data_IF_703929766677
#
_entry.id   IF_703929766677
#
_cell.length_a   1.000
_cell.length_b   1.000
_cell.length_c   1.000
_cell.angle_alpha   90.00
_cell.angle_beta   90.00
_cell.angle_gamma   90.00
#
_symmetry.space_group_name_H-M   'P 1'
#
loop_
_entity.id
_entity.type
_entity.pdbx_description
1 polymer ?
#
# COMPACT_ATOMS: atom_id res chain seq x y z
N UNK A 1 32.48 -38.14 34.35
CA UNK A 1 33.23 -36.91 32.80
C UNK A 1 32.30 -36.15 32.40
N UNK A 2 31.17 -34.91 32.46
CA UNK A 2 30.05 -34.80 32.46
C UNK A 2 30.17 -34.32 30.81
N UNK A 3 29.03 -34.52 29.95
CA UNK A 3 28.94 -33.71 28.77
C UNK A 3 27.16 -33.65 28.47
N UNK A 4 26.75 -32.44 29.30
CA UNK A 4 25.46 -32.56 28.50
C UNK A 4 25.41 -31.18 27.45
N UNK A 5 24.66 -32.19 26.56
CA UNK A 5 24.61 -31.07 25.33
C UNK A 5 23.07 -30.89 25.26
N UNK A 6 22.10 -29.77 25.50
CA UNK A 6 21.03 -29.30 25.36
C UNK A 6 21.24 -28.44 23.41
N UNK A 7 20.92 -29.36 22.64
CA UNK A 7 20.64 -28.67 21.36
C UNK A 7 18.90 -28.20 20.82
N UNK A 8 19.67 -27.32 20.88
CA UNK A 8 17.61 -26.26 20.52
C UNK A 8 17.11 -26.86 19.11
N UNK A 9 15.97 -26.81 18.92
CA UNK A 9 15.30 -27.62 17.81
C UNK A 9 15.12 -26.00 17.21
N UNK A 10 15.23 -25.44 16.45
CA UNK A 10 15.21 -24.30 15.07
C UNK A 10 14.57 -25.17 14.16
N UNK A 11 13.18 -25.73 14.23
CA UNK A 11 13.29 -25.78 12.22
C UNK A 11 13.07 -24.72 11.75
N UNK A 12 14.05 -23.68 10.65
CA UNK A 12 13.26 -22.89 10.36
C UNK A 12 12.98 -23.96 8.51
N UNK A 13 11.27 -22.76 8.70
CA UNK A 13 10.77 -23.48 7.12
C UNK A 13 11.37 -22.59 6.29
N UNK A 14 12.43 -22.76 5.52
CA UNK A 14 13.16 -22.09 4.27
C UNK A 14 12.13 -22.91 3.39
N UNK A 15 11.34 -22.77 2.87
CA UNK A 15 11.09 -23.14 1.29
C UNK A 15 11.99 -22.57 0.37
N UNK A 16 12.23 -23.81 -0.64
CA UNK A 16 13.46 -23.04 -1.84
C UNK A 16 12.50 -21.76 -2.81
N UNK A 17 13.48 -20.49 -2.64
CA UNK A 17 12.87 -19.63 -3.89
C UNK A 17 13.38 -20.00 -5.65
N UNK A 18 12.25 -20.98 -6.29
CA UNK A 18 12.62 -20.99 -7.94
C UNK A 18 12.14 -19.93 -8.33
N UNK A 19 12.45 -18.38 -8.53
CA UNK A 19 12.75 -17.36 -9.10
C UNK A 19 13.60 -17.70 -10.50
N UNK A 20 12.18 -18.00 -11.35
CA UNK A 20 13.05 -17.82 -12.69
C UNK A 20 12.86 -16.38 -13.43
N UNK A 21 13.90 -16.08 -13.95
CA UNK A 21 14.55 -14.89 -14.34
C UNK A 21 13.72 -14.37 -15.77
N UNK A 22 13.02 -13.66 -15.42
CA UNK A 22 12.22 -13.24 -16.96
C UNK A 22 12.64 -12.23 -17.82
N UNK A 23 12.87 -11.98 -19.26
CA UNK A 23 13.02 -10.96 -19.74
C UNK A 23 12.58 -9.89 -19.66
N UNK A 24 13.02 -8.36 -19.47
CA UNK A 24 12.95 -6.99 -19.35
C UNK A 24 12.28 -6.75 -20.50
N UNK A 25 11.26 -6.36 -21.04
CA UNK A 25 10.57 -5.78 -22.40
C UNK A 25 10.20 -4.41 -21.88
N UNK A 26 10.69 -3.23 -21.92
CA UNK A 26 10.84 -1.87 -21.98
C UNK A 26 9.26 -1.04 -22.22
N UNK A 27 7.98 -1.53 -22.88
CA UNK A 27 6.80 -1.03 -22.95
C UNK A 27 5.64 -1.73 -22.37
N UNK A 28 5.83 -2.99 -22.16
CA UNK A 28 4.80 -3.41 -21.21
C UNK A 28 5.35 -4.30 -20.13
N UNK A 29 6.34 -4.14 -19.10
CA UNK A 29 6.70 -4.61 -18.23
C UNK A 29 5.61 -5.61 -17.55
N UNK A 30 5.34 -6.84 -17.66
CA UNK A 30 4.67 -8.18 -17.48
C UNK A 30 5.37 -8.83 -17.29
N UNK A 31 5.38 -9.72 -16.04
CA UNK A 31 6.46 -10.82 -15.01
C UNK A 31 5.57 -11.99 -14.96
N UNK A 32 5.66 -13.35 -14.49
CA UNK A 32 4.96 -14.16 -14.46
C UNK A 32 5.79 -14.84 -13.12
N UNK A 33 5.28 -15.52 -12.27
CA UNK A 33 5.97 -16.00 -11.23
C UNK A 33 4.99 -16.87 -10.56
N UNK A 34 5.85 -17.60 -9.93
CA UNK A 34 4.49 -19.04 -8.66
C UNK A 34 4.68 -18.80 -7.31
N UNK A 35 3.42 -18.73 -6.14
CA UNK A 35 3.47 -19.26 -5.30
C UNK A 35 2.44 -20.57 -4.83
N UNK A 36 3.46 -21.21 -4.29
CA UNK A 36 3.14 -22.23 -4.33
C UNK A 36 2.91 -23.08 -5.33
N UNK A 37 1.23 -23.60 -5.63
CA UNK A 37 0.74 -24.33 -6.99
C UNK A 37 0.29 -22.72 -7.89
N UNK A 38 0.11 -21.73 -7.43
CA UNK A 38 -0.56 -20.66 -8.24
C UNK A 38 0.40 -20.11 -8.93
N UNK A 39 0.03 -19.71 -10.17
CA UNK A 39 0.68 -18.99 -11.33
C UNK A 39 0.19 -17.50 -10.60
N UNK A 40 1.18 -16.93 -11.12
CA UNK A 40 0.90 -15.08 -10.73
C UNK A 40 1.23 -14.27 -11.88
N UNK A 41 0.66 -13.25 -12.03
CA UNK A 41 1.03 -12.20 -12.90
C UNK A 41 1.68 -10.81 -11.92
N UNK A 42 2.48 -10.12 -12.68
CA UNK A 42 2.80 -8.57 -11.88
C UNK A 42 2.73 -7.92 -13.21
N UNK A 43 1.87 -7.11 -13.30
CA UNK A 43 1.85 -6.32 -14.66
C UNK A 43 1.12 -4.87 -14.35
N UNK A 44 2.18 -3.78 -14.92
CA UNK A 44 2.32 -2.36 -15.16
C UNK A 44 0.69 -1.83 -15.83
N UNK A 45 0.02 -0.79 -15.39
CA UNK A 45 -1.09 -0.32 -15.78
C UNK A 45 -0.54 1.05 -16.07
N UNK A 46 -0.55 1.55 -17.15
CA UNK A 46 0.07 3.09 -17.13
C UNK A 46 -1.02 4.11 -17.62
N UNK A 47 -1.24 5.17 -16.66
CA UNK A 47 -1.98 6.24 -17.45
C UNK A 47 -3.27 5.69 -16.99
N UNK A 48 -3.90 4.87 -15.99
CA UNK A 48 -4.96 4.93 -15.83
C UNK A 48 -5.99 5.75 -15.42
N UNK A 49 -7.10 6.02 -15.89
CA UNK A 49 -8.05 7.46 -15.77
C UNK A 49 -8.78 6.97 -14.28
N UNK A 50 -8.64 7.53 -13.39
CA UNK A 50 -9.27 7.90 -12.63
C UNK A 50 -10.86 8.57 -12.22
N UNK A 51 -10.67 9.86 -11.05
CA UNK A 51 -11.75 10.60 -11.53
C UNK A 51 -11.14 11.96 -12.34
N UNK A 52 -12.08 12.97 -13.51
CA UNK A 52 -12.16 13.69 -14.21
C UNK A 52 -10.80 13.36 -15.14
N UNK A 53 -9.59 13.68 -15.42
CA UNK A 53 -8.96 13.76 -16.18
C UNK A 53 -7.60 13.63 -15.51
N UNK A 54 -8.04 13.11 -14.55
CA UNK A 54 -6.45 12.61 -12.75
C UNK A 54 -6.24 11.10 -13.72
N UNK A 55 -4.71 11.01 -13.75
CA UNK A 55 -3.92 9.53 -13.99
C UNK A 55 -3.31 9.25 -13.38
N UNK A 56 -3.19 7.63 -13.12
CA UNK A 56 -2.23 7.48 -12.14
C UNK A 56 -1.62 5.94 -13.09
N UNK A 57 -0.19 5.32 -12.69
CA UNK A 57 -0.06 4.35 -13.08
C UNK A 57 -0.36 3.70 -12.05
N UNK A 58 -0.60 2.20 -12.09
CA UNK A 58 -1.13 1.18 -11.27
C UNK A 58 -0.45 -0.44 -11.57
N UNK A 59 0.31 -0.83 -10.51
CA UNK A 59 0.73 -1.91 -10.79
C UNK A 59 -0.21 -3.14 -9.93
N UNK A 60 -0.25 -4.34 -10.59
CA UNK A 60 -1.44 -5.32 -10.72
C UNK A 60 -0.69 -6.39 -10.49
N UNK A 61 -1.14 -7.26 -9.18
CA UNK A 61 -0.53 -8.32 -9.17
C UNK A 61 -1.31 -9.34 -7.95
N UNK A 62 -1.24 -10.34 -8.56
CA UNK A 62 -2.31 -11.38 -8.27
C UNK A 62 -2.49 -12.85 -8.95
N UNK A 63 -3.10 -14.30 -8.60
CA UNK A 63 -3.45 -14.93 -9.44
C UNK A 63 -3.98 -15.25 -10.68
N UNK A 64 -4.16 -15.94 -11.38
CA UNK A 64 -4.89 -16.12 -12.89
C UNK A 64 -5.41 -17.08 -13.44
N UNK A 65 -6.11 -17.25 -12.29
CA UNK A 65 -7.12 -18.39 -12.58
C UNK A 65 -8.24 -18.79 -11.08
N UNK A 66 -7.76 -18.16 -10.25
CA UNK A 66 -8.69 -18.03 -8.80
C UNK A 66 -9.60 -16.22 -8.91
N UNK A 67 -10.47 -16.90 -8.23
CA UNK A 67 -11.21 -15.60 -8.33
C UNK A 67 -11.08 -15.17 -6.73
N UNK A 68 -10.41 -13.58 -6.71
CA UNK A 68 -9.88 -13.42 -5.43
C UNK A 68 -10.99 -13.42 -4.44
N UNK A 69 -10.22 -13.44 -3.33
CA UNK A 69 -10.98 -13.05 -2.01
C UNK A 69 -11.44 -12.04 -1.75
N UNK A 70 -10.67 -11.03 -1.77
CA UNK A 70 -10.62 -9.74 -1.99
C UNK A 70 -9.42 -8.86 -2.66
N UNK A 71 -9.54 -7.62 -2.17
CA UNK A 71 -8.34 -6.76 -3.03
C UNK A 71 -7.67 -6.24 -1.78
N UNK A 72 -6.06 -5.87 -2.44
CA UNK A 72 -5.41 -5.08 -1.06
C UNK A 72 -4.87 -3.92 -2.55
N UNK A 73 -5.21 -2.69 -1.78
CA UNK A 73 -4.52 -1.08 -2.39
C UNK A 73 -3.59 -0.55 -1.51
N UNK A 74 -2.56 -0.82 -2.07
CA UNK A 74 -1.30 -0.38 -1.58
C UNK A 74 -0.62 1.06 -2.20
N UNK A 75 -0.66 1.85 -1.29
CA UNK A 75 -0.19 3.60 -1.80
C UNK A 75 1.76 3.36 -1.04
N UNK A 76 2.34 3.07 -1.95
CA UNK A 76 4.06 3.73 -1.63
C UNK A 76 4.06 4.30 -1.10
N UNK A 77 5.82 4.59 -0.63
CA UNK A 77 6.08 5.47 0.36
C UNK A 77 7.12 6.47 -0.27
N UNK A 78 7.75 7.59 0.40
CA UNK A 78 9.24 7.90 -0.78
C UNK A 78 10.14 6.86 -0.87
N UNK A 79 11.01 7.35 -2.07
CA UNK A 79 11.98 6.45 -2.54
C UNK A 79 11.24 5.26 -3.70
N UNK A 80 10.19 4.47 -2.93
CA UNK A 80 10.00 3.82 -3.78
C UNK A 80 8.97 3.62 -5.27
N UNK A 81 9.97 3.53 -6.44
CA UNK A 81 9.54 4.30 -7.78
C UNK A 81 9.55 2.77 -8.17
N UNK A 82 9.43 2.97 -9.96
CA UNK A 82 9.79 1.47 -10.72
C UNK A 82 11.33 1.28 -10.49
N UNK A 83 11.79 -0.11 -10.80
CA UNK A 83 12.87 -0.34 -10.71
C UNK A 83 14.04 0.61 -11.90
N UNK A 84 14.13 0.67 -12.40
CA UNK A 84 14.38 1.35 -13.52
C UNK A 84 14.32 2.89 -13.17
N UNK A 85 14.02 3.49 -12.41
CA UNK A 85 14.07 4.78 -12.06
C UNK A 85 14.99 4.62 -10.39
N UNK A 86 14.67 3.88 -9.95
CA UNK A 86 15.48 3.57 -8.52
C UNK A 86 16.73 3.34 -9.00
N UNK A 87 17.19 2.41 -9.99
CA UNK A 87 18.70 1.82 -10.11
C UNK A 87 19.41 3.19 -10.95
N UNK A 88 18.92 4.09 -11.62
CA UNK A 88 19.03 5.40 -12.15
C UNK A 88 19.59 6.71 -11.10
N UNK A 89 19.04 6.34 -9.97
CA UNK A 89 18.87 7.16 -9.16
C UNK A 89 20.24 7.09 -8.15
N UNK A 90 21.41 8.17 -8.00
CA UNK A 90 22.57 8.09 -7.17
C UNK A 90 22.28 7.22 -5.89
N UNK A 91 21.86 7.94 -4.99
CA UNK A 91 21.52 7.43 -3.67
C UNK A 91 20.45 6.27 -2.98
N UNK A 92 19.24 6.36 -3.96
CA UNK A 92 18.33 5.37 -3.88
C UNK A 92 18.54 3.83 -4.29
N UNK A 93 19.23 3.69 -5.17
CA UNK A 93 19.62 2.92 -6.01
C UNK A 93 19.39 1.35 -4.83
N UNK A 94 19.92 1.14 -4.02
CA UNK A 94 20.21 0.57 -2.76
C UNK A 94 19.32 0.67 -2.15
N UNK A 95 18.09 0.65 -2.46
CA UNK A 95 16.95 0.53 -2.15
C UNK A 95 15.50 -0.10 -2.79
N UNK A 96 16.45 -0.59 -4.08
CA UNK A 96 15.38 -1.08 -4.58
C UNK A 96 15.27 -2.25 -5.13
N UNK A 97 15.21 -3.23 -4.03
CA UNK A 97 14.26 -4.11 -3.42
C UNK A 97 13.13 -4.09 -2.95
N UNK A 98 12.90 -2.77 -2.95
CA UNK A 98 11.65 -2.25 -2.17
C UNK A 98 11.15 -1.36 -3.26
N UNK A 99 11.04 -1.71 -4.96
CA UNK A 99 10.53 -1.08 -5.73
C UNK A 99 8.98 -1.49 -5.55
N UNK A 100 8.65 -0.96 -6.60
CA UNK A 100 6.85 -1.34 -6.58
C UNK A 100 6.53 -2.77 -6.77
N UNK A 101 7.10 -3.20 -8.00
CA UNK A 101 6.64 -4.75 -8.08
C UNK A 101 6.91 -5.64 -6.90
N UNK A 102 8.26 -5.69 -6.60
CA UNK A 102 9.02 -6.37 -5.46
C UNK A 102 7.70 -6.16 -4.20
N UNK A 103 7.33 -5.21 -3.79
CA UNK A 103 6.67 -4.77 -3.26
C UNK A 103 4.84 -5.36 -2.84
N UNK A 104 4.43 -5.29 -4.28
CA UNK A 104 3.37 -5.98 -5.24
C UNK A 104 3.57 -7.68 -4.96
N UNK A 105 4.83 -7.96 -5.11
CA UNK A 105 4.79 -9.65 -4.72
C UNK A 105 4.58 -10.06 -3.51
N UNK A 106 5.37 -8.80 -2.96
CA UNK A 106 5.79 -9.48 -1.28
C UNK A 106 4.03 -9.05 -0.18
N UNK A 107 3.58 -8.37 -0.90
CA UNK A 107 1.88 -8.22 -0.78
C UNK A 107 1.18 -9.18 -0.63
N UNK A 108 1.55 -9.87 -1.85
CA UNK A 108 0.65 -10.64 -3.10
C UNK A 108 1.04 -12.41 -1.88
N UNK A 109 2.30 -12.61 -1.52
CA UNK A 109 2.40 -13.32 -0.73
C UNK A 109 2.01 -13.18 1.11
N UNK A 110 1.78 -11.98 0.99
CA UNK A 110 0.97 -11.89 2.22
C UNK A 110 -0.71 -12.14 2.54
N UNK A 111 -0.91 -11.58 0.95
CA UNK A 111 -2.46 -11.76 1.03
C UNK A 111 -2.65 -12.93 0.18
N UNK A 112 -2.49 -14.00 0.05
CA UNK A 112 -2.33 -14.97 -0.96
C UNK A 112 -3.36 -15.16 -1.75
N UNK A 113 -4.97 -15.27 -0.92
CA UNK A 113 -5.91 -15.07 -2.55
C UNK A 113 -6.75 -13.69 -2.34
N UNK A 114 -6.21 -12.67 -2.43
CA UNK A 114 -6.17 -11.41 -2.92
C UNK A 114 -5.56 -11.03 -3.92
N UNK A 115 -6.27 -10.08 -4.50
CA UNK A 115 -5.41 -9.25 -5.76
C UNK A 115 -4.50 -7.82 -4.91
N UNK A 116 -3.73 -7.91 -5.58
CA UNK A 116 -2.85 -6.92 -4.96
C UNK A 116 -2.86 -5.43 -6.10
N UNK A 117 -3.08 -4.31 -6.01
CA UNK A 117 -3.32 -2.88 -6.77
C UNK A 117 -1.95 -2.06 -5.89
N UNK A 118 -1.01 -1.68 -6.63
CA UNK A 118 -0.16 -0.81 -6.14
C UNK A 118 -0.62 0.64 -6.87
N UNK A 119 -0.55 1.82 -6.28
CA UNK A 119 -1.27 2.81 -6.68
C UNK A 119 -0.25 3.88 -6.67
N UNK A 120 0.97 4.19 -7.95
CA UNK A 120 1.99 4.80 -7.89
C UNK A 120 1.52 6.40 -8.03
N UNK A 121 2.13 6.78 -7.37
CA UNK A 121 2.21 8.79 -7.29
C UNK A 121 2.33 9.12 -8.48
N UNK A 122 1.58 10.12 -8.73
CA UNK A 122 1.83 10.96 -9.92
C UNK A 122 2.79 11.55 -10.49
N UNK A 123 3.26 11.83 -9.35
CA UNK A 123 5.03 12.84 -9.50
C UNK A 123 5.96 12.05 -8.46
N UNK A 124 7.27 11.82 -8.72
CA UNK A 124 8.28 11.73 -7.63
C UNK A 124 9.09 13.32 -7.93
N UNK A 125 9.08 13.91 -6.83
CA UNK A 125 9.78 15.18 -6.71
C UNK A 125 10.73 14.81 -6.19
N UNK A 126 12.59 15.45 -7.33
CA UNK A 126 13.77 14.70 -6.89
C UNK A 126 13.72 13.37 -6.59
N UNK A 127 12.88 12.85 -7.75
CA UNK A 127 13.17 11.28 -8.01
C UNK A 127 12.97 10.60 -6.51
N UNK A 128 12.66 11.24 -4.76
CA UNK A 128 12.02 10.62 -3.67
C UNK A 128 11.40 10.91 -3.38
N UNK A 129 11.03 12.62 -3.14
CA UNK A 129 9.44 12.46 -2.67
C UNK A 129 8.22 12.35 -3.47
N UNK A 130 7.20 11.21 -2.79
CA UNK A 130 6.44 11.10 -3.75
C UNK A 130 5.47 12.53 -3.32
N UNK A 131 4.07 12.71 -4.72
CA UNK A 131 3.35 13.50 -4.38
C UNK A 131 2.15 12.92 -5.01
N UNK A 132 1.34 12.98 -3.98
CA UNK A 132 -0.03 12.18 -4.57
C UNK A 132 -1.32 13.06 -4.59
N UNK A 133 -1.36 14.33 -5.56
CA UNK A 133 -1.89 15.31 -5.85
C UNK A 133 -3.12 14.93 -6.20
N UNK A 134 -3.53 13.79 -6.57
CA UNK A 134 -4.19 13.26 -7.84
C UNK A 134 -6.02 12.89 -6.77
N UNK A 135 -4.78 12.66 -5.10
CA UNK A 135 -5.85 12.09 -4.03
C UNK A 135 -5.90 13.57 -3.02
N UNK A 136 -4.71 14.12 -2.57
CA UNK A 136 -4.50 15.12 -1.69
C UNK A 136 -3.92 16.10 -2.20
N UNK A 137 -4.91 17.48 -2.03
CA UNK A 137 -3.89 18.89 -1.81
C UNK A 137 -2.75 18.74 -1.22
N UNK A 138 -1.96 19.09 -1.76
CA UNK A 138 0.24 18.92 -1.78
C UNK A 138 0.80 19.95 -2.47
N UNK A 139 1.95 20.23 -1.48
CA UNK A 139 2.66 21.56 -1.84
C UNK A 139 3.61 20.66 -2.71
N UNK A 140 5.20 21.18 -3.30
CA UNK A 140 6.04 20.80 -4.47
C UNK A 140 6.29 19.34 -4.00
N UNK A 141 6.77 19.21 -2.41
CA UNK A 141 7.13 17.77 -1.99
C UNK A 141 6.40 16.99 -1.70
N UNK A 142 5.11 16.92 -2.08
CA UNK A 142 4.55 16.09 -1.08
C UNK A 142 3.86 16.23 0.32
N UNK A 143 3.86 17.66 0.97
CA UNK A 143 3.31 17.69 2.01
C UNK A 143 1.81 18.18 2.07
N UNK A 144 1.36 17.13 2.60
CA UNK A 144 -0.27 17.08 2.25
C UNK A 144 -1.49 18.54 2.89
N UNK A 145 -2.11 18.90 2.35
CA UNK A 145 -3.43 19.95 2.88
C UNK A 145 -4.72 19.21 3.24
N UNK A 146 -4.76 18.31 4.21
CA UNK A 146 -6.23 17.13 4.96
C UNK A 146 -7.06 18.36 4.60
N UNK A 147 -8.12 18.40 3.94
CA UNK A 147 -9.46 18.64 4.37
C UNK A 147 -10.83 18.13 3.58
N UNK A 148 -11.98 17.91 3.77
CA UNK A 148 -12.91 17.50 3.25
C UNK A 148 -13.59 17.90 2.03
N UNK A 149 -14.10 16.64 0.96
CA UNK A 149 -14.63 17.33 -0.42
C UNK A 149 -13.10 16.78 -1.38
N UNK A 150 -11.99 16.68 -1.22
CA UNK A 150 -11.26 16.66 -2.11
C UNK A 150 -11.57 15.18 -3.01
N UNK A 151 -12.21 14.64 -3.04
CA UNK A 151 -12.62 13.51 -4.09
C UNK A 151 -11.97 12.35 -4.50
N UNK A 152 -11.22 12.36 -3.30
CA UNK A 152 -10.33 11.31 -2.87
C UNK A 152 -10.60 9.50 -3.18
N UNK A 153 -12.19 8.89 -2.81
CA UNK A 153 -12.96 8.00 -3.07
C UNK A 153 -13.38 8.31 -4.63
N UNK A 154 -13.66 9.26 -4.96
CA UNK A 154 -14.38 9.36 -6.28
C UNK A 154 -13.23 8.62 -7.12
N UNK A 155 -11.47 9.26 -6.95
CA UNK A 155 -10.66 8.77 -7.78
C UNK A 155 -10.11 7.64 -7.66
N UNK A 156 -10.51 6.95 -6.30
CA UNK A 156 -9.85 5.59 -6.18
C UNK A 156 -10.66 4.54 -6.92
N UNK A 157 -12.09 4.82 -6.68
CA UNK A 157 -13.31 4.18 -7.18
C UNK A 157 -13.11 3.39 -8.91
N UNK A 158 -12.98 5.14 -9.55
CA UNK A 158 -12.65 5.18 -10.81
C UNK A 158 -11.57 4.05 -11.16
N UNK A 159 -10.68 4.80 -10.74
CA UNK A 159 -9.16 4.20 -10.75
C UNK A 159 -9.13 2.57 -11.13
N UNK A 160 -9.86 1.93 -9.57
CA UNK A 160 -9.58 0.52 -9.73
C UNK A 160 -10.55 -0.16 -10.67
N UNK A 161 -11.55 0.52 -11.17
CA UNK A 161 -12.48 0.06 -12.04
C UNK A 161 -12.12 -0.29 -13.59
N UNK A 162 -11.35 1.54 -13.91
CA UNK A 162 -10.70 1.12 -15.24
C UNK A 162 -9.26 0.60 -15.35
N UNK A 163 -8.72 0.17 -13.81
CA UNK A 163 -7.61 -0.40 -14.06
C UNK A 163 -7.73 -2.42 -13.84
N UNK A 164 -8.71 -2.48 -13.86
CA UNK A 164 -9.82 -3.49 -13.68
C UNK A 164 -10.18 -4.01 -15.34
N UNK A 165 -10.77 -3.17 -15.58
CA UNK A 165 -11.03 -3.55 -17.50
C UNK A 165 -10.00 -4.07 -18.39
N UNK A 166 -8.80 -2.55 -18.05
CA UNK A 166 -7.60 -2.07 -18.61
C UNK A 166 -7.01 -3.93 -18.59
N UNK A 167 -6.97 -4.62 -17.15
CA UNK A 167 -5.76 -5.79 -17.43
C UNK A 167 -6.84 -6.88 -17.46
N UNK A 168 -8.14 -7.02 -17.52
CA UNK A 168 -9.65 -7.88 -18.90
C UNK A 168 -9.04 -7.80 -20.19
N UNK A 169 -8.64 -6.64 -20.49
CA UNK A 169 -8.35 -6.37 -22.14
C UNK A 169 -7.30 -6.62 -22.49
N UNK A 170 -5.74 -6.28 -21.74
CA UNK A 170 -4.73 -7.63 -21.95
C UNK A 170 -4.68 -9.00 -21.82
N UNK A 171 -5.40 -9.26 -20.82
CA UNK A 171 -5.54 -10.62 -20.42
C UNK A 171 -6.19 -11.69 -21.49
N UNK A 172 -7.26 -10.28 -22.10
CA UNK A 172 -8.17 -11.43 -23.59
C UNK A 172 -7.25 -11.46 -24.41
N UNK A 173 -6.50 -10.22 -24.85
CA UNK A 173 -5.93 -10.23 -26.33
C UNK A 173 -4.71 -11.19 -26.12
N UNK A 174 -4.48 -11.72 -24.89
CA UNK A 174 -3.38 -12.64 -24.82
C UNK A 174 -3.70 -14.22 -24.46
N UNK A 175 -4.96 -14.06 -25.17
CA UNK A 175 -5.57 -15.46 -24.64
C UNK A 175 -5.39 -16.51 -25.86
N UNK A 176 -4.94 -15.42 -26.93
CA UNK A 176 -5.33 -16.19 -28.53
C UNK A 176 -3.91 -17.52 -27.94
N UNK A 177 -2.64 -17.04 -27.59
CA UNK A 177 -1.41 -17.70 -27.39
C UNK A 177 -1.30 -18.73 -26.49
N UNK A 178 -1.81 -18.00 -25.19
CA UNK A 178 -1.72 -18.95 -23.97
C UNK A 178 -3.32 -18.85 -23.04
N UNK A 179 -3.99 -19.62 -22.80
CA UNK A 179 -5.13 -19.81 -21.72
C UNK A 179 -4.87 -19.40 -20.34
N UNK A 180 -4.47 -18.50 -20.02
CA UNK A 180 -4.91 -18.05 -18.81
C UNK A 180 -5.39 -16.50 -18.66
N UNK A 181 -6.94 -16.74 -17.84
CA UNK A 181 -7.75 -15.26 -17.97
C UNK A 181 -7.73 -14.84 -16.09
N UNK A 182 -7.01 -13.72 -15.66
CA UNK A 182 -7.18 -12.74 -14.65
C UNK A 182 -8.85 -12.60 -14.59
N UNK A 183 -9.40 -13.30 -13.24
CA UNK A 183 -11.05 -13.40 -12.71
C UNK A 183 -10.66 -11.90 -12.25
N UNK A 184 -11.29 -10.62 -12.50
CA UNK A 184 -11.11 -9.68 -11.59
C UNK A 184 -12.49 -9.50 -10.76
N UNK A 185 -12.74 -9.42 -9.43
CA UNK A 185 -13.63 -9.15 -8.56
C UNK A 185 -13.82 -7.34 -8.26
N UNK A 186 -14.51 -6.89 -8.42
CA UNK A 186 -14.80 -5.07 -8.23
C UNK A 186 -15.55 -5.44 -6.69
N UNK A 187 -16.35 -6.49 -6.70
CA UNK A 187 -16.96 -6.04 -5.58
C UNK A 187 -16.95 -6.92 -4.08
N UNK A 188 -15.63 -7.52 -4.81
CA UNK A 188 -14.71 -7.94 -3.41
C UNK A 188 -14.26 -7.06 -2.14
N UNK A 189 -14.19 -7.54 -0.95
CA UNK A 189 -13.77 -6.97 0.39
C UNK A 189 -12.00 -6.15 -0.01
N UNK A 190 -12.15 -5.24 0.03
CA UNK A 190 -10.97 -4.21 -0.06
C UNK A 190 -10.27 -4.16 1.17
N UNK A 191 -9.01 -3.81 1.18
CA UNK A 191 -8.06 -3.88 2.46
C UNK A 191 -7.19 -2.86 1.71
N UNK A 192 -7.42 -0.85 2.45
CA UNK A 192 -6.28 -0.18 1.78
C UNK A 192 -4.98 -0.07 2.83
N UNK A 193 -3.98 0.22 1.89
CA UNK A 193 -2.35 -0.19 3.16
C UNK A 193 -1.94 0.98 2.30
N UNK A 194 -1.39 1.78 3.43
CA UNK A 194 -0.39 3.23 3.14
C UNK A 194 1.09 3.20 3.64
N UNK A 195 2.22 3.01 3.16
CA UNK A 195 3.51 3.09 3.90
C UNK A 195 3.84 4.65 3.55
N UNK A 196 4.79 4.90 4.92
CA UNK A 196 5.73 6.23 4.61
C UNK A 196 4.75 7.33 4.59
N UNK A 197 4.67 7.99 3.12
CA UNK A 197 4.25 8.97 2.47
C UNK A 197 2.85 8.37 1.64
N UNK A 198 2.80 7.26 1.68
CA UNK A 198 1.54 6.87 1.00
C UNK A 198 0.22 6.63 2.24
N UNK A 199 0.81 6.60 3.39
CA UNK A 199 -0.58 7.09 4.83
C UNK A 199 -1.07 8.50 4.41
N UNK A 200 -0.62 9.62 3.55
CA UNK A 200 -1.27 11.00 3.26
C UNK A 200 -2.50 10.78 2.71
N UNK A 201 -2.81 9.56 1.72
CA UNK A 201 -3.75 9.20 0.83
C UNK A 201 -4.77 8.25 1.87
N UNK A 202 -4.33 7.59 2.85
CA UNK A 202 -5.45 7.01 3.72
C UNK A 202 -5.82 7.79 5.06
N UNK A 203 -5.19 9.01 4.80
CA UNK A 203 -5.71 10.50 5.74
C UNK A 203 -6.69 11.08 5.29
N UNK A 204 -6.34 11.49 4.00
CA UNK A 204 -7.30 12.22 2.89
C UNK A 204 -8.34 11.12 2.78
N UNK A 205 -8.55 10.12 2.36
CA UNK A 205 -9.63 9.42 2.18
C UNK A 205 -10.69 9.03 3.82
N UNK A 206 -9.57 8.94 4.97
CA UNK A 206 -10.62 9.37 6.21
C UNK A 206 -11.67 10.82 6.15
N UNK A 207 -11.35 11.34 5.72
CA UNK A 207 -11.46 12.86 5.98
C UNK A 207 -12.68 13.06 4.57
N UNK A 208 -12.59 12.71 3.62
CA UNK A 208 -13.59 12.59 2.89
C UNK A 208 -14.89 11.34 2.49
N UNK A 209 -14.50 10.64 4.08
CA UNK A 209 -15.02 9.23 4.11
C UNK A 209 -17.10 9.43 4.30
N UNK A 210 -17.13 10.79 4.97
CA UNK A 210 -18.67 10.97 5.19
C UNK A 210 -19.04 11.41 4.22
N UNK A 211 -18.66 12.19 3.24
CA UNK A 211 -19.14 12.78 1.78
C UNK A 211 -19.22 11.57 1.28
N UNK A 212 -18.11 10.73 0.74
CA UNK A 212 -17.94 9.70 0.14
C UNK A 212 -19.54 8.50 0.16
N UNK A 213 -20.04 8.57 1.40
CA UNK A 213 -20.68 7.64 1.81
C UNK A 213 -22.44 8.31 1.56
N UNK A 214 -22.27 9.49 0.99
CA UNK A 214 -23.68 10.21 0.76
C UNK A 214 -23.92 10.13 -1.04
N UNK A 215 -23.01 9.63 -1.56
CA UNK A 215 -22.85 9.53 -2.72
C UNK A 215 -23.27 8.22 -2.97
N UNK A 216 -24.40 7.30 -3.78
CA UNK A 216 -24.57 5.92 -3.99
C UNK A 216 -23.57 4.65 -4.31
N UNK A 217 -23.03 5.33 -5.76
CA UNK A 217 -22.05 4.39 -5.72
C UNK A 217 -20.56 4.47 -5.20
N UNK A 218 -20.01 5.75 -4.60
CA UNK A 218 -18.77 5.85 -4.27
C UNK A 218 -19.06 5.12 -2.49
N UNK A 219 -20.09 5.39 -1.93
CA UNK A 219 -20.89 5.08 -0.94
C UNK A 219 -20.51 3.46 -0.67
N UNK A 220 -21.57 2.53 -2.20
CA UNK A 220 -21.52 1.22 -2.25
C UNK A 220 -19.81 1.00 -2.00
N UNK A 221 -18.90 1.50 -2.58
CA UNK A 221 -17.60 0.83 -2.96
C UNK A 221 -16.71 1.53 -1.54
N UNK A 222 -16.95 2.20 -0.72
CA UNK A 222 -16.54 2.25 0.58
C UNK A 222 -16.90 1.50 1.56
N UNK A 223 -18.01 0.73 1.45
CA UNK A 223 -19.09 -0.09 2.38
C UNK A 223 -18.01 -1.44 2.51
N UNK A 224 -17.31 -1.60 1.27
CA UNK A 224 -16.65 -2.79 0.98
C UNK A 224 -15.36 -2.59 1.36
N UNK A 225 -14.75 -1.60 1.98
CA UNK A 225 -13.41 -1.29 2.88
C UNK A 225 -13.37 -2.42 4.49
N UNK A 226 -12.89 -3.13 4.59
CA UNK A 226 -13.22 -3.78 5.81
C UNK A 226 -11.63 -3.35 6.66
N UNK A 227 -10.22 -3.48 6.31
CA UNK A 227 -8.94 -2.86 6.92
C UNK A 227 -8.34 -1.73 6.28
N UNK A 228 -7.92 -0.93 7.50
CA UNK A 228 -6.92 0.08 6.82
C UNK A 228 -5.81 0.12 7.61
N UNK A 229 -4.46 -0.11 7.14
CA UNK A 229 -3.28 -0.05 7.47
C UNK A 229 -2.58 1.13 7.31
N UNK A 230 -2.27 1.89 8.13
CA UNK A 230 -1.17 2.61 8.63
C UNK A 230 0.37 2.03 8.61
N UNK A 231 1.42 1.74 7.66
CA UNK A 231 2.72 1.42 7.75
C UNK A 231 3.36 2.58 7.79
N UNK A 232 4.04 2.83 9.20
CA UNK A 232 5.17 3.87 9.58
C UNK A 232 4.47 5.14 8.61
N UNK A 233 3.93 5.92 8.88
CA UNK A 233 3.31 7.14 8.35
C UNK A 233 4.46 8.46 8.69
N UNK A 234 4.59 8.93 7.86
CA UNK A 234 5.69 9.82 7.61
C UNK A 234 5.82 10.75 6.42
N UNK A 235 5.87 11.83 6.73
CA UNK A 235 6.27 12.96 5.71
C UNK A 235 6.78 14.33 6.17
N UNK A 236 7.32 14.98 4.91
CA UNK A 236 8.50 16.31 5.32
C UNK A 236 7.28 17.35 5.92
N UNK A 237 6.48 17.17 6.47
CA UNK A 237 5.83 18.21 6.99
C UNK A 237 5.90 18.39 8.37
N UNK A 238 5.34 19.45 9.27
CA UNK A 238 5.74 19.75 10.91
C UNK A 238 4.55 19.00 11.45
N UNK A 239 3.21 18.84 10.67
CA UNK A 239 1.95 18.50 11.74
C UNK A 239 1.38 17.55 10.65
N UNK A 240 0.01 16.71 10.80
CA UNK A 240 -0.69 15.72 10.51
C UNK A 240 -0.37 14.61 9.73
N UNK A 241 0.96 14.18 10.56
CA UNK A 241 1.44 12.77 9.87
C UNK A 241 0.51 12.14 10.22
N UNK A 242 -0.15 11.75 11.59
CA UNK A 242 -1.40 11.12 11.69
C UNK A 242 -2.78 12.41 11.86
N UNK A 243 -4.00 11.51 12.12
CA UNK A 243 -4.68 11.99 11.62
C UNK A 243 -5.34 12.41 13.17
N UNK A 244 -5.41 14.07 13.67
CA UNK A 244 -6.02 14.04 15.30
C UNK A 244 -6.79 14.67 15.07
N UNK A 245 -7.84 15.05 14.13
CA UNK A 245 -9.14 15.72 14.69
C UNK A 245 -10.06 14.60 15.19
N UNK A 246 -10.50 15.21 16.13
CA UNK A 246 -11.88 13.90 16.56
C UNK A 246 -13.07 14.05 15.57
N UNK A 247 -13.54 15.00 15.38
CA UNK A 247 -14.56 15.10 14.14
C UNK A 247 -14.31 14.21 12.87
N UNK A 248 -13.21 14.10 12.25
CA UNK A 248 -12.96 13.24 11.07
C UNK A 248 -12.51 11.41 12.00
N UNK A 249 -12.28 11.55 12.96
CA UNK A 249 -11.72 10.12 13.17
C UNK A 249 -13.02 9.16 13.63
N UNK A 250 -13.86 10.53 13.65
CA UNK A 250 -15.67 9.85 14.49
C UNK A 250 -16.11 9.12 13.09
N UNK A 251 -15.59 9.47 11.54
CA UNK A 251 -15.90 9.00 10.49
C UNK A 251 -15.85 6.89 10.41
N UNK A 252 -14.89 7.07 10.98
CA UNK A 252 -14.51 5.42 11.39
C UNK A 252 -15.45 4.67 11.94
N UNK A 253 -16.05 5.60 12.90
CA UNK A 253 -16.99 5.16 13.76
C UNK A 253 -18.62 4.45 13.06
N UNK A 254 -18.59 3.04 13.29
CA UNK A 254 -19.54 2.35 12.54
C UNK A 254 -19.39 2.23 11.13
N UNK A 255 -17.78 2.41 10.42
CA UNK A 255 -17.45 1.78 9.31
C UNK A 255 -17.49 0.32 8.80
N UNK A 256 -17.29 -0.07 10.48
CA UNK A 256 -16.68 -1.78 10.27
C UNK A 256 -15.21 -1.74 9.43
N UNK A 257 -14.65 -0.84 9.73
CA UNK A 257 -13.12 -0.88 9.49
C UNK A 257 -12.00 -1.53 10.48
N UNK A 258 -11.76 -2.04 9.91
CA UNK A 258 -10.39 -2.35 11.07
C UNK A 258 -9.16 -1.92 10.39
N UNK A 259 -8.65 -0.89 11.96
CA UNK A 259 -7.31 -0.09 11.53
C UNK A 259 -6.13 -0.48 12.52
N UNK A 260 -5.11 -0.93 11.41
CA UNK A 260 -3.88 -1.38 11.57
C UNK A 260 -2.95 0.01 11.60
N UNK A 261 -2.85 0.16 12.94
CA UNK A 261 -1.00 1.05 12.82
C UNK A 261 0.52 0.04 13.32
N UNK A 262 0.96 -0.12 12.54
CA UNK A 262 2.23 -0.82 12.35
C UNK A 262 3.51 0.35 12.01
N UNK A 263 4.06 0.76 13.57
CA UNK A 263 5.44 1.95 13.40
C UNK A 263 6.39 1.52 13.51
N UNK A 264 7.54 2.21 13.21
CA UNK A 264 8.77 1.90 13.98
C UNK A 264 9.59 3.22 14.47
N UNK A 265 10.53 2.81 15.29
CA UNK A 265 12.09 3.90 15.91
C UNK A 265 11.86 5.09 14.84
N UNK A 266 11.86 4.44 13.40
CA UNK A 266 12.57 5.77 12.40
C UNK A 266 11.92 6.86 12.29
N UNK A 267 10.22 6.53 12.42
CA UNK A 267 9.44 7.99 12.56
C UNK A 267 8.74 8.14 13.77
N UNK A 268 8.24 7.13 14.83
CA UNK A 268 7.95 7.53 15.80
C UNK A 268 8.81 7.96 17.28
N UNK A 269 9.91 7.15 16.98
CA UNK A 269 10.94 7.70 18.36
C UNK A 269 12.17 9.20 17.91
N UNK A 270 12.22 9.48 16.60
CA UNK A 270 12.36 10.84 15.88
C UNK A 270 12.52 12.25 16.85
N UNK A 271 13.58 12.07 17.98
CA UNK A 271 13.72 13.43 18.24
C UNK A 271 13.37 14.33 16.84
N UNK A 272 14.28 14.68 16.20
CA UNK A 272 13.80 16.03 15.26
C UNK A 272 12.30 16.16 14.41
N UNK A 273 11.31 14.88 14.57
CA UNK A 273 10.42 15.07 14.44
C UNK A 273 9.29 14.41 15.65
N UNK A 274 9.31 15.21 16.60
CA UNK A 274 8.67 14.52 17.81
C UNK A 274 6.81 14.25 17.59
N UNK A 275 6.97 15.16 16.87
CA UNK A 275 5.47 15.43 16.02
C UNK A 275 4.55 14.12 15.61
N UNK A 276 5.69 13.39 15.12
CA UNK A 276 4.74 12.17 14.20
C UNK A 276 4.27 10.80 15.55
N UNK A 277 5.57 10.49 16.66
CA UNK A 277 5.14 9.60 17.37
C UNK A 277 3.46 10.44 18.15
N UNK A 278 3.96 11.77 18.64
CA UNK A 278 2.27 12.19 19.41
C UNK A 278 1.56 12.24 18.83
N UNK A 279 1.18 12.41 17.38
CA UNK A 279 -0.04 12.45 16.78
C UNK A 279 -0.27 11.32 16.52
N UNK A 280 0.46 10.05 16.61
CA UNK A 280 0.66 8.59 16.53
C UNK A 280 -0.76 7.99 17.53
N UNK A 281 0.29 7.82 19.06
CA UNK A 281 -0.51 8.21 20.23
C UNK A 281 -1.82 8.53 20.30
N UNK A 282 -1.78 9.83 20.03
CA UNK A 282 -3.54 10.31 19.98
C UNK A 282 -4.58 10.04 19.00
N UNK A 283 -3.91 9.27 17.54
CA UNK A 283 -4.80 9.03 16.77
C UNK A 283 -5.25 7.45 17.25
N UNK A 284 -4.18 6.80 17.49
CA UNK A 284 -4.31 5.16 18.30
C UNK A 284 -5.37 5.50 19.79
N UNK A 285 -4.73 6.49 20.57
CA UNK A 285 -5.92 6.35 21.97
C UNK A 285 -7.17 7.18 21.51
N UNK A 286 -7.28 7.92 20.60
CA UNK A 286 -8.52 8.73 20.36
C UNK A 286 -9.99 7.21 19.66
N UNK A 287 -9.28 6.76 18.54
CA UNK A 287 -9.83 5.48 18.31
C UNK A 287 -10.39 4.71 19.42
N UNK A 288 -9.53 4.31 20.00
CA UNK A 288 -9.77 3.11 20.95
C UNK A 288 -10.99 3.57 21.97
N UNK A 289 -10.67 4.94 22.25
CA UNK A 289 -11.66 5.77 22.94
C UNK A 289 -13.22 5.66 22.75
N UNK A 290 -13.42 5.75 21.11
CA UNK A 290 -14.57 5.92 20.12
C UNK A 290 -15.15 4.13 20.26
N UNK A 291 -14.04 3.24 20.29
CA UNK A 291 -14.96 1.88 20.63
C UNK A 291 -14.74 1.38 18.90
N UNK A 292 -13.66 1.81 18.24
CA UNK A 292 -12.63 1.12 17.04
C UNK A 292 -11.90 0.43 17.21
N UNK A 293 -12.00 -0.52 16.49
CA UNK A 293 -11.23 -1.68 16.52
C UNK A 293 -9.63 -1.59 16.36
N UNK A 294 -8.42 -1.14 17.19
CA UNK A 294 -7.00 -0.68 16.77
C UNK A 294 -6.04 -1.98 16.85
N UNK A 295 -5.98 -2.31 15.88
CA UNK A 295 -4.45 -2.91 16.09
C UNK A 295 -3.16 -1.92 16.04
N UNK A 296 -2.12 -2.12 17.42
CA UNK A 296 -1.10 -0.90 17.00
C UNK A 296 -0.10 -1.91 17.32
N UNK A 297 0.89 -1.88 16.88
CA UNK A 297 2.45 -2.40 16.94
C UNK A 297 3.18 -1.78 16.92
N UNK A 298 4.08 -1.36 17.88
CA UNK A 298 5.59 -0.93 17.54
C UNK A 298 6.72 -1.96 17.01
N UNK A 299 7.52 -1.96 15.97
CA UNK A 299 8.28 -2.97 15.33
C UNK A 299 9.69 -2.44 15.47
N UNK A 300 10.46 -3.56 16.13
CA UNK A 300 12.07 -3.00 16.01
C UNK A 300 12.16 -2.20 16.92
N UNK A 301 11.61 -2.70 18.61
CA UNK A 301 11.68 -1.53 19.53
C UNK A 301 13.30 -1.87 20.12
N UNK A 302 13.79 -0.88 20.34
CA UNK A 302 15.28 -0.72 21.01
C UNK A 302 16.74 -0.91 20.00
N UNK A 303 15.95 -1.08 18.80
CA UNK A 303 16.95 -1.59 17.50
C UNK A 303 17.47 0.27 17.23
N UNK A 304 18.64 0.92 16.46
CA UNK A 304 19.03 2.14 15.79
C UNK A 304 18.40 2.02 14.79
N UNK A 305 17.65 3.52 14.86
CA UNK A 305 16.81 4.43 13.69
C UNK A 305 17.48 4.27 12.74
N UNK A 306 17.00 3.47 11.53
CA UNK A 306 17.59 3.47 9.92
C UNK A 306 16.39 3.71 9.16
N UNK A 307 16.26 4.11 7.91
CA UNK A 307 15.81 3.83 6.65
C UNK A 307 15.33 2.10 6.21
N UNK A 308 16.87 1.20 6.60
CA UNK A 308 16.52 0.09 5.97
C UNK A 308 15.80 -0.52 7.14
N UNK A 309 15.17 -0.05 8.22
CA UNK A 309 14.25 -0.84 9.41
C UNK A 309 13.13 -0.32 8.47
N UNK A 310 12.87 1.18 8.48
CA UNK A 310 11.26 1.58 7.72
C UNK A 310 11.29 0.80 6.87
N UNK A 311 12.13 0.32 5.84
CA UNK A 311 11.53 -0.77 4.92
C UNK A 311 11.30 -2.47 5.29
N UNK A 312 12.23 -2.22 6.03
CA UNK A 312 12.23 -3.69 6.56
C UNK A 312 10.13 -4.09 7.48
N UNK A 313 10.23 -3.07 7.60
CA UNK A 313 8.30 -3.23 7.85
C UNK A 313 7.18 -4.20 7.17
N UNK A 314 7.87 -3.70 6.04
CA UNK A 314 6.91 -3.49 5.11
C UNK A 314 7.20 -5.43 4.84
N UNK A 315 8.13 -6.31 5.33
CA UNK A 315 8.08 -7.93 5.49
C UNK A 315 7.63 -8.39 6.49
N UNK A 316 7.23 -7.41 7.64
CA UNK A 316 6.85 -8.11 9.19
C UNK A 316 5.73 -7.57 9.59
N UNK A 317 5.19 -6.34 8.81
CA UNK A 317 3.77 -5.72 9.50
C UNK A 317 2.35 -6.94 9.47
#
# INVERSE_FOLDING_TARGET
>A
MTSTALGTLCSRYLFPLSIILIKYSSKSAQTWFTMGDNRCICQRLTSVIGDGEKLNDVVFCGAVSEVPEGNVVFFPGDVQDYSENMLAHRDNKRYEEWNLESTARLLCQRFPHNHVWVVKTVRMTLKTFAVYSNFVTSNDIGCPEHEAGQQSWHHLCKLLANAGERLRDICTKQAEDTCVAVKVNASAPLTLVGFSKGCVVLNQLVYDLALAKQDKDVGTFTDGVKAMYWLDGGHNGGVNTWITHQSVLKNLVGANIEVHSHVTPYQTEDDRRPWVGKEQKKFVGRLQRMGVAVNNTLHFSGEERSLDMHFRLLKEF
#
